data_IF_870198586927
#
_entry.id   IF_870198586927
#
_cell.length_a   1.000
_cell.length_b   1.000
_cell.length_c   1.000
_cell.angle_alpha   90.00
_cell.angle_beta   90.00
_cell.angle_gamma   90.00
#
_symmetry.space_group_name_H-M   'P 1'
#
loop_
_entity.id
_entity.type
_entity.pdbx_description
1 polymer ?
#
# COMPACT_ATOMS: atom_id res chain seq x y z
N UNK A 1 15.03 -12.86 -17.56
CA UNK A 1 14.57 -11.82 -17.21
C UNK A 1 14.65 -11.63 -16.01
N UNK A 2 14.93 -10.98 -14.80
CA UNK A 2 14.97 -10.80 -13.46
C UNK A 2 14.46 -9.28 -13.18
N UNK A 3 13.94 -9.30 -11.67
CA UNK A 3 13.55 -7.82 -10.93
C UNK A 3 14.53 -7.70 -10.34
N UNK A 4 14.69 -6.67 -9.80
CA UNK A 4 15.68 -5.89 -8.42
C UNK A 4 13.95 -4.88 -7.52
N UNK A 5 13.91 -6.15 -6.63
CA UNK A 5 13.03 -5.60 -5.41
C UNK A 5 13.94 -4.69 -4.21
N UNK A 6 13.80 -3.62 -4.13
CA UNK A 6 13.98 -2.80 -2.98
C UNK A 6 13.16 -2.94 -1.79
N UNK A 7 13.03 -3.28 -0.47
CA UNK A 7 12.53 -2.93 0.63
C UNK A 7 13.44 -2.51 1.73
N UNK A 8 12.70 -1.48 2.17
CA UNK A 8 12.76 -0.66 3.40
C UNK A 8 11.67 -0.83 4.38
N UNK A 9 12.38 -1.25 5.52
CA UNK A 9 11.95 -1.42 6.65
C UNK A 9 12.33 -0.79 7.89
N UNK A 10 11.15 0.68 8.52
CA UNK A 10 11.95 0.83 9.57
C UNK A 10 11.37 0.03 10.66
N UNK A 11 13.08 -0.60 11.47
CA UNK A 11 12.85 -1.57 12.39
C UNK A 11 12.71 -0.71 13.32
N UNK A 12 13.89 -0.39 14.29
CA UNK A 12 14.16 0.45 15.31
C UNK A 12 14.85 1.95 15.60
N UNK A 13 14.75 2.06 14.31
CA UNK A 13 14.60 3.70 13.77
C UNK A 13 13.26 4.86 14.41
N UNK A 14 13.50 5.66 15.42
CA UNK A 14 12.66 6.50 15.24
C UNK A 14 12.11 7.38 13.78
N UNK A 15 11.25 7.04 13.82
CA UNK A 15 10.24 8.12 12.27
C UNK A 15 10.08 9.30 12.23
N UNK A 16 9.38 9.57 13.82
CA UNK A 16 8.71 10.47 14.59
C UNK A 16 9.14 12.18 13.99
N UNK A 17 10.83 12.23 13.76
CA UNK A 17 11.44 13.32 13.44
C UNK A 17 11.75 13.70 12.24
N UNK A 18 11.16 12.34 11.26
CA UNK A 18 12.00 12.79 10.20
C UNK A 18 10.08 13.10 9.30
N UNK A 19 9.42 11.96 9.60
CA UNK A 19 8.25 11.60 8.76
C UNK A 19 6.90 11.45 9.62
N UNK A 20 6.21 12.61 10.02
CA UNK A 20 4.71 12.40 10.48
C UNK A 20 4.02 11.42 10.18
N UNK A 21 4.14 10.57 9.45
CA UNK A 21 3.03 9.39 8.78
C UNK A 21 4.05 8.20 8.95
N UNK A 22 5.19 8.40 9.31
CA UNK A 22 5.64 6.52 9.21
C UNK A 22 6.18 6.28 10.69
N UNK A 23 5.89 5.26 10.63
CA UNK A 23 6.20 4.48 11.98
C UNK A 23 7.58 3.68 12.27
N UNK A 24 7.45 3.34 13.16
CA UNK A 24 8.68 2.28 12.82
C UNK A 24 7.90 0.67 14.00
N UNK A 25 8.60 -0.80 13.77
CA UNK A 25 8.19 -1.91 13.75
C UNK A 25 8.43 -1.92 15.39
N UNK A 26 9.27 -1.37 16.59
CA UNK A 26 9.95 -0.91 17.38
C UNK A 26 8.95 -0.06 18.22
N UNK A 27 8.18 0.87 17.52
CA UNK A 27 7.29 2.01 17.98
C UNK A 27 5.98 1.49 18.30
N UNK A 28 5.73 0.51 17.26
CA UNK A 28 4.64 -0.25 17.58
C UNK A 28 4.83 -1.20 18.47
N UNK A 29 5.84 -2.05 18.63
CA UNK A 29 6.00 -2.62 19.25
C UNK A 29 6.57 -2.78 20.66
N UNK A 30 6.77 -1.71 21.17
CA UNK A 30 7.22 -0.95 22.10
C UNK A 30 8.55 -2.18 22.73
N UNK A 31 9.30 -2.46 21.60
CA UNK A 31 10.61 -3.34 22.20
C UNK A 31 11.63 -3.57 20.97
N UNK A 32 12.75 -3.70 21.19
CA UNK A 32 13.75 -3.60 20.06
C UNK A 32 13.64 -4.66 19.20
N UNK A 33 14.03 -4.62 18.17
CA UNK A 33 13.90 -5.47 17.36
C UNK A 33 15.21 -6.14 16.60
N UNK A 34 15.36 -7.34 16.93
CA UNK A 34 16.24 -8.37 16.14
C UNK A 34 15.60 -8.58 14.62
N UNK A 35 16.55 -7.50 14.01
CA UNK A 35 17.34 -7.19 12.63
C UNK A 35 17.71 -8.71 11.55
N UNK A 36 18.16 -9.60 12.65
CA UNK A 36 18.62 -11.30 12.34
C UNK A 36 17.38 -11.83 11.90
N UNK A 37 16.61 -11.93 13.00
CA UNK A 37 15.27 -12.60 12.90
C UNK A 37 14.40 -11.96 11.94
N UNK A 38 14.12 -10.38 11.75
CA UNK A 38 13.44 -9.91 11.01
C UNK A 38 13.55 -10.29 9.38
N UNK A 39 14.76 -10.09 8.85
CA UNK A 39 15.33 -11.07 8.00
C UNK A 39 15.13 -11.94 7.44
N UNK A 40 15.38 -13.02 8.17
CA UNK A 40 15.01 -14.28 7.95
C UNK A 40 13.88 -14.38 8.08
N UNK A 41 12.97 -14.06 8.66
CA UNK A 41 11.43 -14.28 8.59
C UNK A 41 10.93 -13.48 7.28
N UNK A 42 11.05 -12.41 6.80
CA UNK A 42 11.00 -11.83 5.86
C UNK A 42 11.59 -12.06 4.41
N UNK A 43 12.79 -12.94 4.33
CA UNK A 43 12.87 -13.93 2.91
C UNK A 43 12.22 -14.93 3.20
N UNK A 44 11.91 -15.81 4.20
CA UNK A 44 10.77 -16.95 4.51
C UNK A 44 9.74 -16.75 3.97
N UNK A 45 8.91 -15.69 4.24
CA UNK A 45 7.88 -15.21 3.95
C UNK A 45 7.72 -14.91 1.76
N UNK A 46 9.05 -14.38 1.43
CA UNK A 46 9.07 -13.63 0.44
C UNK A 46 9.49 -15.07 -0.69
N UNK A 47 9.88 -16.15 0.06
CA UNK A 47 10.40 -17.23 -0.55
C UNK A 47 8.96 -18.37 -0.88
N UNK A 48 7.93 -18.29 0.10
CA UNK A 48 6.81 -18.57 0.45
C UNK A 48 5.62 -18.31 -0.57
N UNK A 49 5.97 -16.76 -0.77
CA UNK A 49 4.58 -16.33 -1.57
C UNK A 49 5.41 -15.67 -2.88
N UNK A 50 6.82 -15.83 -3.13
CA UNK A 50 6.89 -16.07 -4.79
C UNK A 50 6.66 -17.38 -5.24
N UNK A 51 6.14 -18.49 -4.90
CA UNK A 51 5.54 -19.90 -5.33
C UNK A 51 4.03 -19.64 -5.76
N UNK A 52 3.52 -18.42 -5.38
CA UNK A 52 1.97 -18.17 -4.99
C UNK A 52 2.08 -16.70 -6.62
N UNK A 53 3.07 -16.13 -6.96
CA UNK A 53 2.67 -15.56 -7.78
C UNK A 53 1.86 -15.18 -9.03
N UNK A 54 1.45 -16.64 -9.43
CA UNK A 54 0.84 -16.52 -10.39
C UNK A 54 -0.85 -17.33 -9.91
N UNK A 55 -0.59 -17.62 -8.98
CA UNK A 55 -2.65 -18.00 -8.08
C UNK A 55 -3.30 -16.80 -7.48
N UNK A 56 -4.51 -16.91 -8.15
CA UNK A 56 -5.21 -16.23 -7.43
C UNK A 56 -5.51 -16.06 -5.79
N UNK A 57 -5.42 -17.01 -5.06
CA UNK A 57 -5.33 -16.99 -3.70
C UNK A 57 -4.25 -15.81 -3.16
N UNK A 58 -2.54 -15.24 -4.13
CA UNK A 58 -2.07 -14.07 -3.52
C UNK A 58 -2.99 -12.91 -3.14
N UNK A 59 -3.60 -12.89 -4.70
CA UNK A 59 -4.41 -11.65 -5.02
C UNK A 59 -5.55 -11.62 -3.96
N UNK A 60 -6.43 -12.31 -4.09
CA UNK A 60 -7.33 -12.29 -2.62
C UNK A 60 -7.04 -12.30 -1.77
N UNK A 61 -5.56 -12.47 -0.72
CA UNK A 61 -5.17 -12.16 0.49
C UNK A 61 -4.52 -10.88 0.37
N UNK A 62 -4.01 -10.61 -0.63
CA UNK A 62 -2.92 -8.95 -0.30
C UNK A 62 -4.99 -7.61 -0.40
N UNK A 63 -6.14 -8.27 -1.12
CA UNK A 63 -7.23 -7.64 -1.58
C UNK A 63 -7.57 -7.54 0.17
N UNK A 64 -7.55 -8.84 1.12
CA UNK A 64 -7.96 -8.88 2.24
C UNK A 64 -7.25 -7.76 3.04
N UNK A 65 -5.79 -7.61 3.16
CA UNK A 65 -4.73 -6.97 3.86
C UNK A 65 -5.32 -5.42 3.80
N UNK A 66 -5.44 -5.60 2.71
CA UNK A 66 -5.18 -3.80 1.53
C UNK A 66 -6.23 -2.88 2.81
N UNK A 67 -5.53 -1.98 3.42
CA UNK A 67 -5.76 -0.51 3.92
C UNK A 67 -6.42 0.49 3.21
N UNK A 68 -6.33 0.60 1.38
CA UNK A 68 -6.39 1.38 0.70
C UNK A 68 -7.84 0.94 0.43
N UNK A 69 -8.37 -0.67 0.03
CA UNK A 69 -9.37 -0.80 -0.55
C UNK A 69 -10.66 0.02 0.40
N UNK A 70 -11.92 0.52 -0.31
CA UNK A 70 -12.97 0.85 -0.04
C UNK A 70 -12.76 2.47 0.79
N UNK A 71 -11.46 3.05 0.47
CA UNK A 71 -11.43 4.36 0.73
C UNK A 71 -11.72 5.18 -0.45
N UNK A 72 -11.88 6.29 0.08
CA UNK A 72 -11.82 7.78 -0.73
C UNK A 72 -10.30 7.74 -1.07
N UNK A 73 -9.68 8.10 -2.27
CA UNK A 73 -8.42 8.03 -2.51
C UNK A 73 -8.05 9.32 -3.57
N UNK A 74 -7.06 9.72 -3.40
CA UNK A 74 -6.47 10.54 -4.34
C UNK A 74 -4.99 9.65 -5.23
N UNK A 75 -5.26 9.62 -6.40
CA UNK A 75 -3.82 8.83 -6.81
C UNK A 75 -3.00 10.10 -8.20
N UNK A 76 -2.20 10.35 -7.43
CA UNK A 76 -1.14 11.28 -8.19
C UNK A 76 0.02 10.46 -9.03
N UNK A 77 0.20 10.39 -10.46
CA UNK A 77 0.89 9.82 -10.90
C UNK A 77 1.13 11.09 -12.45
N UNK A 78 2.49 11.01 -13.20
CA UNK A 78 2.94 11.91 -14.24
C UNK A 78 2.07 12.12 -15.31
N UNK A 79 1.49 13.56 -15.08
CA UNK A 79 0.40 13.81 -15.93
C UNK A 79 -0.92 13.69 -15.13
N UNK A 80 -1.18 12.87 -14.21
CA UNK A 80 -2.75 12.18 -14.10
C UNK A 80 -3.14 12.13 -12.90
N UNK A 81 -3.91 12.93 -12.06
CA UNK A 81 -4.71 12.60 -10.59
C UNK A 81 -5.83 12.08 -11.32
N UNK A 82 -6.15 11.33 -10.56
CA UNK A 82 -7.35 10.54 -10.23
C UNK A 82 -7.89 10.13 -8.75
N UNK A 83 -9.13 11.09 -8.57
CA UNK A 83 -10.22 10.97 -7.41
C UNK A 83 -11.18 10.06 -7.42
N UNK A 84 -11.40 9.28 -6.89
CA UNK A 84 -12.65 8.04 -6.35
C UNK A 84 -12.28 7.25 -5.32
N UNK A 85 -13.29 6.54 -5.55
CA UNK A 85 -13.45 5.13 -4.37
C UNK A 85 -12.66 4.20 -4.81
N UNK A 86 -11.49 3.43 -3.66
CA UNK A 86 -10.70 2.12 -4.68
C UNK A 86 -11.67 1.53 -4.20
N UNK A 87 -12.05 0.42 -5.24
CA UNK A 87 -13.13 -0.58 -5.01
C UNK A 87 -12.95 -1.79 -5.46
N UNK A 88 -11.30 -2.03 -6.17
CA UNK A 88 -10.89 -3.26 -6.38
C UNK A 88 -9.61 -3.72 -6.71
N UNK A 89 -8.62 -4.55 -6.82
CA UNK A 89 -7.35 -4.00 -7.31
C UNK A 89 -7.81 -5.71 -8.43
N UNK A 90 -7.32 -5.32 -9.52
CA UNK A 90 -7.64 -6.17 -10.73
C UNK A 90 -6.31 -7.34 -10.75
N UNK A 91 -6.61 -8.34 -11.71
CA UNK A 91 -5.73 -9.46 -12.05
C UNK A 91 -4.32 -9.43 -12.40
N UNK A 92 -4.24 -7.87 -12.92
CA UNK A 92 -2.40 -6.87 -13.27
C UNK A 92 -2.37 -6.28 -12.10
N UNK A 93 -2.81 -6.16 -10.63
CA UNK A 93 -2.56 -5.20 -9.79
C UNK A 93 -2.59 -4.03 -9.68
N UNK A 94 -3.44 -3.62 -10.63
CA UNK A 94 -3.96 -2.00 -10.69
C UNK A 94 -5.06 -1.89 -9.87
N UNK A 95 -4.92 -0.41 -9.37
CA UNK A 95 -6.37 -0.19 -8.76
C UNK A 95 -7.43 0.54 -9.20
N UNK A 96 -8.72 -0.35 -9.41
CA UNK A 96 -9.45 0.16 -9.77
C UNK A 96 -10.44 1.18 -8.73
N UNK A 97 -10.50 2.29 -9.59
CA UNK A 97 -11.22 3.60 -9.04
C UNK A 97 -12.61 3.69 -9.47
N UNK A 98 -13.52 4.13 -8.42
CA UNK A 98 -14.74 4.28 -9.21
C UNK A 98 -15.15 5.88 -8.65
N UNK A 99 -14.82 6.56 -9.74
CA UNK A 99 -15.08 7.94 -10.15
C UNK A 99 -16.72 8.60 -9.07
N UNK A 100 -16.76 10.04 -9.20
CA UNK A 100 -18.35 10.47 -8.69
C UNK A 100 -19.04 10.33 -9.77
N UNK A 101 -18.93 10.43 -10.63
CA UNK A 101 -20.05 10.26 -11.97
C UNK A 101 -20.02 8.38 -12.21
N UNK A 102 -19.56 7.39 -11.65
CA UNK A 102 -19.74 6.58 -11.54
C UNK A 102 -18.90 5.71 -12.87
N UNK A 103 -17.66 6.55 -13.33
CA UNK A 103 -16.64 6.14 -14.22
C UNK A 103 -15.81 5.09 -13.41
N UNK A 104 -15.26 3.83 -14.50
CA UNK A 104 -14.56 3.37 -13.41
C UNK A 104 -12.84 3.31 -14.49
N UNK A 105 -11.37 3.76 -13.25
CA UNK A 105 -10.35 3.78 -14.03
C UNK A 105 -9.66 2.91 -13.03
N UNK A 106 -8.74 2.33 -13.62
CA UNK A 106 -7.38 1.31 -13.27
C UNK A 106 -5.83 1.96 -13.54
N UNK A 107 -5.23 2.25 -12.50
CA UNK A 107 -4.39 2.64 -11.97
C UNK A 107 -3.00 1.97 -11.85
N UNK A 108 -1.77 1.29 -12.82
CA UNK A 108 -1.01 0.58 -12.63
C UNK A 108 0.08 0.84 -11.03
N UNK A 109 -0.02 2.16 -11.32
CA UNK A 109 1.27 3.06 -10.24
C UNK A 109 0.85 4.60 -10.24
N UNK A 110 1.78 4.88 -9.00
CA UNK A 110 1.11 6.15 -8.00
C UNK A 110 1.10 6.60 -7.07
N UNK A 111 1.24 7.60 -6.88
CA UNK A 111 0.73 7.74 -5.09
C UNK A 111 -0.11 7.93 -4.77
N UNK A 112 -0.80 7.36 -3.33
CA UNK A 112 -1.89 6.39 -3.21
C UNK A 112 -2.15 7.66 -1.82
N UNK A 113 -2.93 8.61 -1.42
CA UNK A 113 -3.32 9.62 -0.93
C UNK A 113 -4.38 9.19 -0.37
N UNK A 114 -4.81 8.68 0.82
CA UNK A 114 -6.13 8.64 1.44
C UNK A 114 -7.06 9.95 2.12
N UNK A 115 -7.83 10.06 1.31
CA UNK A 115 -8.66 11.17 1.77
C UNK A 115 -9.93 11.07 2.88
N UNK A 116 -9.46 11.97 4.12
CA UNK A 116 -10.44 12.21 5.19
C UNK A 116 -11.57 13.25 4.82
N UNK A 117 -12.86 12.75 5.31
CA UNK A 117 -14.10 12.97 5.19
C UNK A 117 -14.03 14.93 5.06
N UNK A 118 -12.99 15.50 6.12
CA UNK A 118 -13.08 17.01 6.27
C UNK A 118 -13.15 17.64 4.94
N UNK A 119 -11.85 16.97 3.96
CA UNK A 119 -11.57 18.32 2.78
C UNK A 119 -12.85 18.08 1.78
N UNK A 120 -14.14 17.89 2.09
CA UNK A 120 -14.97 18.12 1.11
C UNK A 120 -15.76 19.06 1.58
N UNK A 121 -15.52 19.79 3.02
CA UNK A 121 -16.55 21.36 3.45
C UNK A 121 -15.89 22.49 3.64
N UNK A 122 -14.63 22.65 2.67
CA UNK A 122 -14.21 23.60 2.63
C UNK A 122 -14.84 24.28 1.22
N UNK A 123 -15.80 24.77 0.84
CA UNK A 123 -16.43 25.43 0.18
C UNK A 123 -17.54 26.06 0.34
N UNK A 124 -17.80 27.18 1.37
CA UNK A 124 -18.61 27.95 1.62
C UNK A 124 -17.96 29.72 1.77
#
# INVERSE_FOLDING_TARGET
NFINLGIGINANTSTSQYEKMATSLKDELRKEISRKQLLNSLLKEIAKQQALLTENKLLEEWKKLSATLNKLVKIVAPGEEITGRAIDIDTNGALVIKGKDGSLRSVIAGDCIHLVKEALNTNI
#
